data_IF_904393761947
#
_entry.id   IF_904393761947
#
_cell.length_a   1.000
_cell.length_b   1.000
_cell.length_c   1.000
_cell.angle_alpha   90.00
_cell.angle_beta   90.00
_cell.angle_gamma   90.00
#
_symmetry.space_group_name_H-M   'P 1'
#
loop_
_entity.id
_entity.type
_entity.pdbx_description
1 polymer ?
#
# COMPACT_ATOMS: atom_id res chain seq x y z
N UNK A 1 -22.65 14.35 16.33
CA UNK A 1 -21.05 14.41 17.12
C UNK A 1 -21.14 13.24 17.97
N UNK A 2 -21.91 12.47 18.84
CA UNK A 2 -21.64 10.77 19.84
C UNK A 2 -21.07 9.61 18.71
N UNK A 3 -21.66 9.85 18.12
CA UNK A 3 -21.33 8.76 16.52
C UNK A 3 -20.29 8.91 16.01
N UNK A 4 -19.81 9.91 15.62
CA UNK A 4 -18.39 10.13 15.05
C UNK A 4 -17.28 9.95 16.41
N UNK A 5 -17.56 10.28 17.95
CA UNK A 5 -16.74 10.23 18.55
C UNK A 5 -16.59 8.57 19.00
N UNK A 6 -17.73 8.12 18.95
CA UNK A 6 -17.68 6.69 19.02
C UNK A 6 -16.83 5.85 18.15
N UNK A 7 -16.89 6.59 17.11
CA UNK A 7 -16.17 5.77 15.69
C UNK A 7 -14.46 5.86 15.81
N UNK A 8 -14.28 7.20 16.33
CA UNK A 8 -12.97 7.65 16.48
C UNK A 8 -12.30 7.07 17.75
N UNK A 9 -13.04 6.98 18.84
CA UNK A 9 -12.54 5.89 19.79
C UNK A 9 -12.44 4.86 19.66
N UNK A 10 -13.25 3.83 18.57
CA UNK A 10 -13.08 2.39 18.19
C UNK A 10 -11.81 2.69 17.51
N UNK A 11 -11.30 3.50 16.68
CA UNK A 11 -10.43 3.26 15.80
C UNK A 11 -9.20 3.20 16.77
N UNK A 12 -9.05 4.11 17.64
CA UNK A 12 -7.58 3.88 18.51
C UNK A 12 -7.42 2.21 19.08
N UNK A 13 -8.17 1.45 19.66
CA UNK A 13 -7.97 -0.26 19.71
C UNK A 13 -7.51 -0.84 18.72
N UNK A 14 -8.16 -0.59 17.19
CA UNK A 14 -7.85 -0.84 16.13
C UNK A 14 -6.31 -0.82 15.74
N UNK A 15 -6.17 0.12 15.67
CA UNK A 15 -4.39 0.63 15.66
C UNK A 15 -3.75 0.14 16.57
N UNK A 16 -4.12 -0.03 17.60
CA UNK A 16 -2.78 -0.51 18.82
C UNK A 16 -3.24 -2.01 18.57
N UNK A 17 -3.66 -2.29 17.94
CA UNK A 17 -4.21 -4.16 17.80
C UNK A 17 -3.33 -4.46 16.47
N UNK A 18 -3.15 -3.38 15.49
CA UNK A 18 -2.50 -3.79 14.07
C UNK A 18 -1.23 -3.68 14.16
N UNK A 19 -1.33 -2.22 14.96
CA UNK A 19 0.51 -2.25 15.57
C UNK A 19 0.96 -3.20 16.02
N UNK A 20 0.65 -3.77 17.64
CA UNK A 20 0.93 -4.82 18.11
C UNK A 20 1.55 -6.24 16.80
N UNK A 21 -0.14 -6.77 16.26
CA UNK A 21 0.50 -7.82 15.25
C UNK A 21 1.56 -7.34 14.39
N UNK A 22 1.36 -6.35 13.34
CA UNK A 22 2.51 -5.98 12.41
C UNK A 22 4.00 -6.18 13.90
N UNK A 23 3.97 -5.27 14.70
CA UNK A 23 5.40 -5.61 15.27
C UNK A 23 5.71 -7.44 15.58
N UNK A 24 4.95 -7.76 15.80
CA UNK A 24 5.02 -9.17 16.10
C UNK A 24 5.40 -10.37 14.24
N UNK A 25 4.39 -9.74 13.80
CA UNK A 25 5.10 -10.37 12.57
C UNK A 25 6.29 -10.10 11.99
N UNK A 26 6.16 -9.35 12.19
CA UNK A 26 7.98 -8.66 11.34
C UNK A 26 8.95 -9.42 12.31
N UNK A 27 8.47 -9.85 13.69
CA UNK A 27 9.50 -10.22 14.61
C UNK A 27 9.81 -11.61 14.44
N UNK A 28 8.35 -12.37 14.03
CA UNK A 28 8.51 -13.94 13.45
C UNK A 28 8.93 -14.45 12.28
N UNK A 29 9.20 -13.20 11.13
CA UNK A 29 10.16 -13.04 9.89
C UNK A 29 11.27 -14.09 9.98
N UNK A 30 11.83 -15.01 10.01
CA UNK A 30 13.23 -15.46 9.96
C UNK A 30 14.28 -14.44 9.27
N UNK A 31 14.94 -14.30 10.09
CA UNK A 31 16.38 -13.25 9.81
C UNK A 31 16.56 -11.86 10.61
N UNK A 32 17.48 -11.67 11.34
CA UNK A 32 18.01 -11.10 12.07
C UNK A 32 18.19 -9.72 11.51
N UNK A 33 17.91 -8.76 11.15
CA UNK A 33 18.73 -7.41 10.46
C UNK A 33 20.21 -7.22 11.17
N UNK A 34 20.26 -7.38 12.27
CA UNK A 34 22.04 -6.74 12.30
C UNK A 34 22.86 -8.12 11.51
N UNK A 35 22.47 -9.39 11.32
CA UNK A 35 22.92 -10.27 10.70
C UNK A 35 23.07 -10.24 9.27
N UNK A 36 21.95 -9.72 8.68
CA UNK A 36 22.04 -9.28 6.93
C UNK A 36 22.47 -7.73 6.72
N UNK A 37 22.50 -7.08 7.94
CA UNK A 37 23.69 -5.47 7.13
C UNK A 37 24.47 -5.83 7.39
N UNK A 38 24.85 -7.06 8.27
CA UNK A 38 26.63 -7.50 8.15
C UNK A 38 27.02 -7.83 6.92
N UNK A 39 25.81 -9.30 6.63
CA UNK A 39 26.46 -9.97 5.34
C UNK A 39 26.28 -9.48 4.27
N UNK A 40 25.62 -8.13 4.14
CA UNK A 40 26.01 -7.30 2.66
C UNK A 40 26.75 -6.66 2.65
N UNK A 41 27.67 -6.45 3.58
CA UNK A 41 28.66 -5.95 3.19
C UNK A 41 30.10 -6.50 2.64
N UNK A 42 29.73 -8.04 3.04
CA UNK A 42 30.79 -8.46 2.09
C UNK A 42 31.89 -9.48 2.35
N UNK A 43 31.92 -9.18 3.85
CA UNK A 43 33.48 -9.17 4.64
C UNK A 43 33.49 -10.93 4.79
N UNK A 44 34.37 -11.54 4.80
CA UNK A 44 34.58 -13.09 5.32
C UNK A 44 34.01 -13.56 6.75
N UNK A 45 33.93 -14.72 7.00
CA UNK A 45 33.49 -15.19 8.11
C UNK A 45 34.47 -15.01 8.71
N UNK A 46 34.56 -13.76 10.24
CA UNK A 46 35.14 -14.01 11.07
C UNK A 46 35.00 -13.74 12.59
N UNK A 47 35.82 -13.82 13.48
CA UNK A 47 34.99 -13.30 14.91
C UNK A 47 35.14 -12.01 15.02
N UNK A 48 35.16 -10.89 13.79
CA UNK A 48 35.22 -10.03 14.01
C UNK A 48 33.58 -9.27 13.64
N UNK A 49 33.27 -10.70 12.49
CA UNK A 49 31.51 -10.36 12.18
C UNK A 49 30.49 -10.17 13.30
N UNK A 50 30.94 -11.25 14.25
CA UNK A 50 29.66 -11.47 15.34
C UNK A 50 30.25 -10.16 16.69
N UNK A 51 31.37 -9.58 16.78
CA UNK A 51 30.91 -8.20 17.16
C UNK A 51 30.53 -7.26 17.25
N UNK A 52 30.66 -7.29 15.38
CA UNK A 52 29.79 -5.85 14.83
C UNK A 52 28.34 -6.06 14.94
N UNK A 53 27.73 -7.99 14.82
CA UNK A 53 26.07 -8.25 15.04
C UNK A 53 25.92 -7.52 16.54
N UNK A 54 26.54 -8.22 17.47
CA UNK A 54 25.98 -7.50 18.64
C UNK A 54 26.27 -6.35 18.79
N UNK A 55 27.11 -5.45 18.26
CA UNK A 55 27.27 -4.13 18.20
C UNK A 55 26.24 -3.65 17.87
N UNK A 56 25.58 -3.74 16.71
CA UNK A 56 24.29 -3.09 15.76
C UNK A 56 23.12 -3.68 16.77
N UNK A 57 23.03 -5.34 17.30
CA UNK A 57 22.13 -5.56 17.91
C UNK A 57 21.96 -4.55 19.00
N UNK A 58 22.72 -4.27 20.01
CA UNK A 58 22.94 -2.76 20.77
C UNK A 58 22.12 -1.68 20.84
N UNK A 59 23.00 -1.07 19.47
CA UNK A 59 22.48 -0.30 19.05
C UNK A 59 21.32 0.25 18.04
N UNK A 60 20.34 -1.21 17.52
CA UNK A 60 19.05 -0.92 17.47
C UNK A 60 18.05 -1.51 18.31
N UNK A 61 18.56 -1.50 19.88
CA UNK A 61 17.77 -2.06 20.73
C UNK A 61 17.30 -3.20 20.84
N UNK A 62 17.54 -4.27 19.61
CA UNK A 62 17.40 -5.81 19.66
C UNK A 62 18.03 -6.69 20.71
N UNK A 63 18.06 -6.42 21.55
CA UNK A 63 18.85 -7.11 22.62
C UNK A 63 18.10 -6.53 24.08
N UNK A 64 17.05 -5.83 23.90
CA UNK A 64 16.14 -5.31 24.79
C UNK A 64 14.95 -6.29 24.91
N UNK A 65 14.29 -6.37 25.73
CA UNK A 65 12.78 -7.12 26.38
C UNK A 65 11.75 -6.38 25.14
N UNK A 66 11.21 -7.33 24.49
CA UNK A 66 10.23 -6.80 23.49
C UNK A 66 9.17 -6.53 23.58
N UNK A 67 9.15 -6.35 24.67
CA UNK A 67 7.71 -4.95 25.13
C UNK A 67 8.33 -3.72 25.28
N UNK A 68 9.98 -3.57 26.03
CA UNK A 68 10.92 -2.23 25.62
C UNK A 68 10.86 -1.75 24.24
N UNK A 69 11.27 -2.92 22.83
CA UNK A 69 11.08 -2.37 21.83
C UNK A 69 10.21 -2.06 21.64
N UNK A 70 9.10 -2.28 21.66
CA UNK A 70 7.68 -2.09 20.78
C UNK A 70 7.55 -0.30 21.77
N UNK A 71 7.28 -0.06 22.77
CA UNK A 71 6.90 1.39 23.66
C UNK A 71 7.92 1.97 23.05
N UNK A 72 9.09 1.71 22.58
CA UNK A 72 10.51 2.34 22.41
C UNK A 72 9.84 2.96 20.40
N UNK A 73 9.63 1.88 19.60
CA UNK A 73 9.35 1.87 18.58
C UNK A 73 8.18 2.70 18.25
N UNK A 74 6.79 2.62 19.00
CA UNK A 74 5.35 3.42 19.44
C UNK A 74 5.47 4.72 19.55
N UNK A 75 6.72 4.64 20.43
CA UNK A 75 7.11 6.36 21.41
C UNK A 75 7.21 7.14 20.28
N UNK A 76 8.48 6.27 19.58
CA UNK A 76 8.70 6.82 18.19
C UNK A 76 7.69 7.71 17.28
N UNK A 77 7.35 6.23 16.88
CA UNK A 77 6.08 6.85 15.79
C UNK A 77 5.33 7.64 16.43
N UNK A 78 4.61 8.02 17.13
CA UNK A 78 3.47 8.96 17.93
C UNK A 78 4.46 10.13 17.62
N UNK A 79 5.41 10.49 17.99
CA UNK A 79 6.32 11.67 17.73
C UNK A 79 6.40 11.70 15.92
N UNK A 80 6.29 11.16 15.04
CA UNK A 80 6.66 11.20 13.63
C UNK A 80 8.07 10.66 13.67
N UNK A 81 8.85 10.01 14.49
CA UNK A 81 10.23 9.47 14.04
C UNK A 81 9.83 7.69 14.04
N UNK A 82 9.99 7.12 12.54
CA UNK A 82 9.46 5.82 12.34
C UNK A 82 10.90 5.11 12.02
N UNK A 83 11.81 6.01 12.54
CA UNK A 83 13.12 5.45 12.16
C UNK A 83 13.94 5.78 10.82
N UNK A 84 14.76 4.88 10.56
CA UNK A 84 15.55 4.48 9.25
C UNK A 84 15.08 3.65 8.74
N UNK A 85 14.93 3.49 6.76
CA UNK A 85 15.21 2.75 6.05
C UNK A 85 16.56 1.93 6.10
N UNK A 86 16.94 0.91 6.24
CA UNK A 86 18.42 0.38 6.19
C UNK A 86 18.30 0.04 4.81
N UNK A 87 17.81 -0.42 4.22
CA UNK A 87 17.59 -0.61 2.41
C UNK A 87 17.67 0.66 1.56
N UNK A 88 17.03 1.50 2.02
CA UNK A 88 17.15 2.91 1.49
C UNK A 88 17.83 3.69 1.92
N UNK A 89 18.83 3.66 2.99
CA UNK A 89 19.62 4.15 3.98
C UNK A 89 19.11 5.90 4.23
N UNK A 90 17.82 5.85 4.44
CA UNK A 90 17.30 7.29 4.55
C UNK A 90 16.17 7.14 5.56
N UNK A 91 15.78 7.91 6.04
CA UNK A 91 14.84 8.22 7.60
C UNK A 91 12.94 7.66 6.44
N UNK A 92 12.53 6.73 7.41
CA UNK A 92 10.90 6.04 6.72
C UNK A 92 10.05 7.34 6.35
N UNK A 93 10.35 8.63 7.61
CA UNK A 93 9.32 9.58 7.29
C UNK A 93 9.51 10.30 5.83
N UNK A 94 10.73 9.98 5.42
CA UNK A 94 10.85 11.03 4.04
C UNK A 94 10.05 10.09 2.74
N UNK A 95 10.02 8.63 3.08
CA UNK A 95 9.52 7.58 2.29
C UNK A 95 8.33 7.65 2.17
N UNK A 96 7.55 7.70 3.07
CA UNK A 96 6.29 8.19 3.25
C UNK A 96 5.66 9.01 2.65
N UNK A 97 6.51 10.27 3.12
CA UNK A 97 6.01 11.53 2.47
C UNK A 97 5.99 11.30 0.93
N UNK A 98 6.72 10.74 0.18
CA UNK A 98 7.05 10.58 -1.05
C UNK A 98 5.95 9.54 -1.67
N UNK A 99 5.71 8.72 -0.68
CA UNK A 99 4.65 6.99 -1.11
C UNK A 99 3.14 7.61 -0.76
N UNK A 100 2.97 7.99 0.27
CA UNK A 100 1.55 8.17 0.74
C UNK A 100 0.37 9.05 -0.19
N UNK A 101 1.64 10.15 -0.88
CA UNK A 101 0.32 11.16 -1.45
C UNK A 101 -0.17 10.05 -2.67
N UNK A 102 0.83 9.49 -3.06
CA UNK A 102 0.85 8.46 -4.72
C UNK A 102 -0.60 7.49 -4.46
N UNK A 103 -0.43 6.74 -2.83
CA UNK A 103 -1.48 5.76 -2.51
C UNK A 103 -3.05 6.78 -2.23
N UNK A 104 -2.86 7.50 -2.24
CA UNK A 104 -4.42 8.52 -1.76
C UNK A 104 -4.71 8.85 -3.03
N UNK A 105 -4.11 9.37 -4.15
CA UNK A 105 -4.34 9.60 -5.47
C UNK A 105 -4.92 8.63 -5.98
N UNK A 106 -4.27 7.04 -5.84
CA UNK A 106 -4.20 6.01 -6.48
C UNK A 106 -6.04 5.60 -6.39
N UNK A 107 -6.49 6.02 -4.74
CA UNK A 107 -7.48 5.67 -3.88
C UNK A 107 -8.77 6.44 -4.00
N UNK A 108 -8.19 7.81 -4.51
CA UNK A 108 -9.50 8.83 -4.67
C UNK A 108 -9.86 8.56 -6.10
N UNK A 109 -8.94 8.25 -7.58
CA UNK A 109 -9.58 8.11 -8.19
C UNK A 109 -9.92 6.81 -8.54
N UNK A 110 -10.01 5.75 -8.06
CA UNK A 110 -10.55 4.52 -8.19
C UNK A 110 -11.52 4.86 -7.35
N UNK A 111 -12.25 5.13 -6.48
CA UNK A 111 -13.48 5.67 -5.91
C UNK A 111 -14.13 6.54 -6.58
N UNK A 112 -13.40 7.21 -7.40
CA UNK A 112 -14.25 8.41 -8.65
C UNK A 112 -14.78 7.88 -9.30
N UNK A 113 -13.76 6.56 -10.07
CA UNK A 113 -14.33 6.06 -11.31
C UNK A 113 -15.41 4.81 -10.89
N UNK A 114 -15.65 4.08 -9.77
CA UNK A 114 -16.46 3.26 -8.85
C UNK A 114 -17.71 4.22 -9.16
N UNK A 115 -17.47 5.15 -8.30
CA UNK A 115 -19.15 5.77 -8.07
C UNK A 115 -19.41 6.25 -9.48
N UNK A 116 -18.60 6.67 -10.08
CA UNK A 116 -18.97 7.18 -11.73
C UNK A 116 -19.89 5.80 -12.46
N UNK A 117 -19.50 4.77 -12.48
CA UNK A 117 -19.90 3.27 -12.80
C UNK A 117 -20.89 2.70 -12.17
N UNK A 118 -20.58 2.55 -10.87
CA UNK A 118 -21.84 1.30 -10.23
C UNK A 118 -22.50 2.08 -9.66
N UNK A 119 -22.58 3.64 -8.99
CA UNK A 119 -24.28 4.47 -8.94
C UNK A 119 -24.70 4.20 -9.95
N UNK A 120 -24.69 4.29 -11.23
CA UNK A 120 -25.54 4.69 -12.42
C UNK A 120 -26.16 3.04 -13.19
N UNK A 121 -25.31 2.51 -12.74
CA UNK A 121 -25.83 1.18 -12.92
C UNK A 121 -26.39 0.59 -12.12
N UNK A 122 -26.02 1.02 -10.89
CA UNK A 122 -26.86 -0.27 -9.55
C UNK A 122 -28.28 0.43 -9.96
N UNK A 123 -28.64 1.82 -10.07
CA UNK A 123 -29.68 2.32 -10.20
C UNK A 123 -30.80 2.28 -11.41
N UNK A 124 -29.90 1.77 -12.24
CA UNK A 124 -30.64 1.19 -13.49
C UNK A 124 -31.24 -0.39 -13.42
N UNK A 125 -30.37 -1.05 -12.61
CA UNK A 125 -30.85 -2.30 -11.86
C UNK A 125 -31.75 -2.26 -10.97
N UNK A 126 -31.94 -1.23 -9.89
CA UNK A 126 -32.64 -1.36 -8.91
C UNK A 126 -34.12 -0.64 -9.79
N UNK A 127 -34.17 0.31 -10.85
CA UNK A 127 -35.40 0.89 -11.15
C UNK A 127 -35.82 -0.28 -12.44
N UNK A 128 -35.31 -0.99 -12.65
CA UNK A 128 -35.66 -1.74 -13.86
C UNK A 128 -35.55 -3.23 -13.67
N UNK A 129 -35.85 -3.56 -12.35
CA UNK A 129 -35.82 -4.76 -11.36
C UNK A 129 -36.38 -5.93 -12.26
N UNK A 130 -35.88 -7.33 -12.48
CA UNK A 130 -36.09 -7.95 -13.52
C UNK A 130 -36.09 -8.08 -14.80
N UNK A 131 -35.40 -7.15 -15.20
CA UNK A 131 -35.36 -6.79 -16.68
C UNK A 131 -34.60 -7.35 -17.06
N UNK A 132 -34.21 -7.50 -18.52
CA UNK A 132 -32.44 -8.14 -19.42
C UNK A 132 -31.35 -7.14 -18.65
N UNK A 133 -31.50 -5.80 -18.17
CA UNK A 133 -30.51 -4.90 -17.93
C UNK A 133 -30.29 -4.92 -16.36
N UNK A 134 -30.98 -5.66 -15.72
CA UNK A 134 -31.03 -5.73 -14.37
C UNK A 134 -30.06 -7.01 -14.52
N UNK A 135 -30.86 -8.29 -15.05
CA UNK A 135 -30.17 -9.29 -15.03
C UNK A 135 -28.60 -9.32 -15.82
N UNK A 136 -27.83 -8.70 -17.15
CA UNK A 136 -26.43 -8.38 -17.05
C UNK A 136 -25.82 -7.23 -15.80
N UNK A 137 -26.64 -6.62 -15.63
CA UNK A 137 -25.64 -5.49 -14.06
C UNK A 137 -25.02 -6.58 -13.22
N UNK A 138 -26.48 -7.48 -12.63
CA UNK A 138 -26.09 -8.32 -11.63
C UNK A 138 -25.05 -9.89 -12.31
N UNK A 139 -25.46 -10.06 -13.42
CA UNK A 139 -23.84 -11.32 -13.80
C UNK A 139 -22.80 -10.92 -14.02
N UNK A 140 -22.46 -9.15 -14.09
CA UNK A 140 -21.44 -8.79 -14.54
C UNK A 140 -21.02 -8.22 -13.09
N UNK A 141 -21.59 -7.89 -12.32
CA UNK A 141 -21.00 -7.41 -10.92
C UNK A 141 -20.40 -8.70 -10.15
N UNK A 142 -21.73 -10.07 -10.27
CA UNK A 142 -21.13 -11.42 -9.75
C UNK A 142 -20.05 -11.77 -9.95
N UNK A 143 -19.63 -12.35 -11.13
CA UNK A 143 -18.62 -12.33 -12.32
C UNK A 143 -17.54 -11.40 -11.71
N UNK A 144 -17.53 -10.35 -11.14
CA UNK A 144 -16.71 -9.37 -11.19
C UNK A 144 -16.10 -9.54 -9.70
N UNK A 145 -16.92 -9.95 -8.26
CA UNK A 145 -16.76 -10.66 -7.39
C UNK A 145 -16.47 -12.03 -7.46
N UNK A 146 -16.86 -12.79 -7.95
CA UNK A 146 -16.55 -14.10 -7.94
C UNK A 146 -14.52 -14.48 -8.28
N UNK A 147 -13.83 -13.59 -9.28
CA UNK A 147 -12.64 -13.89 -9.83
C UNK A 147 -11.79 -13.29 -8.53
N UNK A 148 -10.75 -13.88 -8.46
CA UNK A 148 -9.66 -13.74 -7.93
C UNK A 148 -9.18 -12.29 -8.46
N UNK A 149 -9.17 -11.12 -7.34
CA UNK A 149 -8.21 -9.71 -7.69
C UNK A 149 -6.97 -9.77 -8.65
N UNK A 150 -6.47 -10.49 -8.12
CA UNK A 150 -5.01 -10.54 -8.94
C UNK A 150 -5.14 -10.91 -10.26
N UNK A 151 -5.56 -11.98 -10.90
CA UNK A 151 -6.09 -12.82 -11.78
C UNK A 151 -6.99 -11.66 -12.71
N UNK A 152 -8.07 -11.22 -12.27
CA UNK A 152 -8.96 -9.98 -12.87
C UNK A 152 -7.70 -8.91 -12.91
N UNK A 153 -6.86 -8.31 -12.54
CA UNK A 153 -6.09 -7.30 -12.82
C UNK A 153 -4.97 -7.52 -13.87
N UNK A 154 -4.55 -8.96 -13.92
CA UNK A 154 -3.45 -9.44 -15.03
C UNK A 154 -4.23 -9.34 -16.45
N UNK A 155 -5.45 -10.21 -16.35
CA UNK A 155 -6.84 -10.49 -17.38
C UNK A 155 -6.85 -9.18 -17.62
N UNK A 156 -7.77 -7.86 -17.33
CA UNK A 156 -7.50 -6.50 -17.52
C UNK A 156 -6.27 -6.10 -18.20
N UNK A 157 -5.32 -5.56 -17.40
CA UNK A 157 -3.93 -5.36 -18.10
C UNK A 157 -3.78 -6.33 -19.55
N UNK A 158 -3.72 -7.35 -19.75
CA UNK A 158 -3.74 -8.26 -21.08
C UNK A 158 -4.13 -7.50 -21.99
N UNK A 159 -5.73 -7.15 -21.66
CA UNK A 159 -7.18 -7.31 -22.59
C UNK A 159 -6.56 -5.29 -23.18
N UNK A 160 -6.07 -4.71 -22.09
CA UNK A 160 -5.66 -3.17 -22.48
C UNK A 160 -4.79 -3.55 -23.44
N UNK A 161 -3.42 -4.29 -23.29
CA UNK A 161 -2.43 -4.06 -24.01
C UNK A 161 -2.67 -4.89 -25.45
N UNK A 162 -3.67 -5.86 -25.71
CA UNK A 162 -3.62 -6.24 -26.69
C UNK A 162 -4.94 -5.44 -27.62
N UNK A 163 -5.47 -4.91 -27.17
CA UNK A 163 -6.93 -4.15 -27.57
C UNK A 163 -6.12 -2.82 -28.17
N UNK A 164 -5.73 -2.28 -27.18
CA UNK A 164 -5.60 -0.18 -27.02
C UNK A 164 -4.40 -0.30 -26.95
N UNK A 165 -3.11 -1.25 -26.91
CA UNK A 165 -1.76 -0.61 -26.95
C UNK A 165 -1.32 -0.45 -25.76
N UNK A 166 -1.94 -0.26 -25.16
CA UNK A 166 -1.35 0.46 -23.56
C UNK A 166 -1.23 -0.52 -22.03
N UNK A 167 0.13 0.64 -22.01
CA UNK A 167 0.74 0.02 -21.02
C UNK A 167 0.47 1.13 -20.01
N UNK A 168 0.56 0.82 -18.18
CA UNK A 168 0.28 1.86 -17.34
C UNK A 168 1.98 2.18 -17.30
N UNK A 169 2.26 3.88 -17.31
CA UNK A 169 3.70 4.06 -17.49
C UNK A 169 4.60 3.66 -16.03
N UNK A 170 5.91 3.84 -15.89
CA UNK A 170 5.82 3.59 -15.25
C UNK A 170 6.80 4.46 -14.11
N UNK A 171 6.80 5.41 -14.77
CA UNK A 171 7.25 6.83 -13.93
C UNK A 171 6.37 7.31 -13.22
N UNK A 172 6.51 8.06 -11.95
CA UNK A 172 5.31 8.86 -11.62
C UNK A 172 5.15 10.19 -12.41
N UNK A 173 4.42 10.73 -12.50
CA UNK A 173 3.81 12.26 -12.42
C UNK A 173 3.11 12.94 -11.59
N UNK A 174 3.97 14.02 -10.89
CA UNK A 174 2.79 14.32 -9.49
C UNK A 174 1.39 14.87 -9.85
N UNK A 175 0.28 15.00 -9.46
CA UNK A 175 -0.76 15.92 -9.81
C UNK A 175 -0.39 17.38 -9.68
N UNK A 176 0.59 17.62 -8.56
CA UNK A 176 1.23 18.97 -8.76
C UNK A 176 1.63 19.87 -9.58
N UNK A 177 2.30 18.93 -10.18
CA UNK A 177 3.09 19.31 -11.38
C UNK A 177 2.43 19.71 -12.54
N UNK A 178 1.95 18.35 -13.19
CA UNK A 178 1.09 18.21 -14.02
C UNK A 178 0.00 17.63 -13.50
N UNK A 179 -1.38 17.97 -13.68
CA UNK A 179 -2.61 17.31 -13.36
C UNK A 179 -2.76 16.67 -14.54
N UNK A 180 -3.12 17.16 -16.00
CA UNK A 180 -3.56 16.75 -16.90
C UNK A 180 -2.48 15.78 -17.42
N UNK A 181 -1.51 15.44 -17.50
CA UNK A 181 -0.18 14.31 -17.19
C UNK A 181 -0.64 13.34 -16.59
N UNK A 182 -0.37 13.60 -15.28
CA UNK A 182 -0.83 12.89 -14.05
C UNK A 182 -2.00 12.04 -14.49
N UNK A 183 -3.58 12.51 -14.64
CA UNK A 183 -4.66 12.22 -15.11
C UNK A 183 -4.46 11.10 -16.69
N UNK A 184 -3.36 11.41 -17.56
CA UNK A 184 -3.08 10.73 -18.61
C UNK A 184 -2.58 9.61 -18.16
N UNK A 185 -1.51 9.54 -17.35
CA UNK A 185 -0.70 8.61 -16.57
C UNK A 185 -1.13 7.68 -15.87
N UNK A 186 -2.54 7.87 -15.15
CA UNK A 186 -3.31 7.13 -14.29
C UNK A 186 -4.49 6.20 -14.82
N UNK A 187 -4.65 6.70 -16.24
CA UNK A 187 -5.53 6.47 -16.47
C UNK A 187 -5.37 6.03 -18.42
N UNK A 188 -6.44 5.53 -18.97
CA UNK A 188 -6.42 4.52 -20.79
C UNK A 188 -6.15 6.39 -21.10
N UNK A 189 -6.21 7.13 -20.86
CA UNK A 189 -6.10 8.60 -21.67
C UNK A 189 -4.88 9.06 -22.97
N UNK A 190 -3.84 8.31 -22.09
CA UNK A 190 -2.85 8.20 -22.46
C UNK A 190 -2.67 7.94 -24.16
N UNK A 191 -3.84 6.86 -24.76
CA UNK A 191 -3.65 6.08 -26.12
C UNK A 191 -4.85 7.08 -26.97
N UNK A 192 -5.35 8.13 -26.64
CA UNK A 192 -6.27 8.71 -27.16
C UNK A 192 -5.86 10.43 -27.75
N UNK A 193 -4.50 9.97 -27.18
CA UNK A 193 -3.85 11.69 -27.56
C UNK A 193 -2.55 11.46 -28.41
N UNK A 194 -2.39 9.96 -28.93
CA UNK A 194 -1.69 9.93 -29.44
C UNK A 194 -1.59 10.39 -30.89
N UNK A 195 -1.55 12.00 -31.22
CA UNK A 195 -1.70 12.25 -32.89
C UNK A 195 0.21 12.70 -32.91
#
# INVERSE_FOLDING_TARGET
>A
MRYVARRLLLFVPTLVGASILIFVLLRLVPGDIAEILVYQTGSEASAIQQKQIRQIRAELGLDRPVVVQYLDWLGGALRGDFGRSYMQKRPVADILRERVPRSLELALLTILIALVWAVPLGVVSAVRQNTWADYLVRVLSISGLSLPIFFTGVLVLYLLVRLFGWLPPLEFVSFTVSPVENLKNNTFMKVWLRE
#
